data_IF_257381982882
#
_entry.id   IF_257381982882
#
_cell.length_a   1.000
_cell.length_b   1.000
_cell.length_c   1.000
_cell.angle_alpha   90.00
_cell.angle_beta   90.00
_cell.angle_gamma   90.00
#
_symmetry.space_group_name_H-M   'P 1'
#
loop_
_entity.id
_entity.type
_entity.pdbx_description
1 polymer ?
#
# COMPACT_ATOMS: atom_id res chain seq x y z
N UNK A 1 -2.17 33.03 0.14
CA UNK A 1 -2.87 32.38 0.45
C UNK A 1 -2.82 30.64 0.26
N UNK A 2 -1.76 29.54 0.62
CA UNK A 2 -1.82 28.55 -0.06
C UNK A 2 -3.01 27.41 0.28
N UNK A 3 -3.36 26.98 -0.87
CA UNK A 3 -3.95 25.70 -0.91
C UNK A 3 -3.49 24.18 -0.52
N UNK A 4 -5.07 23.57 -0.46
CA UNK A 4 -4.27 22.11 -0.51
C UNK A 4 -4.05 22.08 -1.49
N UNK A 5 -4.04 22.46 -2.85
CA UNK A 5 -3.02 21.57 -4.27
C UNK A 5 -1.66 21.96 -3.88
N UNK A 6 -1.07 22.76 -2.98
CA UNK A 6 0.08 22.98 -2.64
C UNK A 6 0.48 22.08 -1.94
N UNK A 7 -0.06 21.22 -1.23
CA UNK A 7 0.05 20.28 0.13
C UNK A 7 -0.13 18.58 -0.57
N UNK A 8 1.15 18.24 0.01
CA UNK A 8 1.38 16.52 -0.62
C UNK A 8 0.95 15.48 0.26
N UNK A 9 0.16 14.67 0.12
CA UNK A 9 0.34 13.34 1.01
C UNK A 9 1.49 12.25 0.90
N UNK A 10 1.56 11.74 1.09
CA UNK A 10 2.38 10.61 1.22
C UNK A 10 1.61 9.48 1.78
N UNK A 11 1.13 8.55 0.15
CA UNK A 11 0.64 7.58 -0.37
C UNK A 11 0.89 6.06 -0.25
N UNK A 12 0.83 5.24 -0.12
CA UNK A 12 1.40 3.96 0.47
C UNK A 12 0.24 2.61 0.06
N UNK A 13 1.23 2.01 -0.98
CA UNK A 13 0.28 0.95 -1.37
C UNK A 13 0.51 -0.14 -0.48
N UNK A 14 0.16 -1.19 0.57
CA UNK A 14 0.73 -2.19 0.83
C UNK A 14 0.08 -3.77 0.17
N UNK A 15 1.07 -3.81 -0.62
CA UNK A 15 0.19 -5.61 -1.51
C UNK A 15 0.51 -7.11 -0.87
N UNK A 16 1.42 -6.57 0.34
CA UNK A 16 0.76 -8.01 1.40
C UNK A 16 2.15 -7.22 2.57
N UNK A 17 1.87 -8.95 3.53
CA UNK A 17 2.59 -8.96 4.09
C UNK A 17 3.39 -9.60 4.41
N UNK A 18 4.45 -10.41 5.50
CA UNK A 18 4.86 -11.65 6.29
C UNK A 18 5.54 -11.44 7.26
N UNK A 19 5.95 -12.45 7.88
CA UNK A 19 6.48 -12.51 9.04
C UNK A 19 8.05 -13.27 8.80
N UNK A 20 9.29 -12.25 9.29
CA UNK A 20 10.41 -13.51 8.94
C UNK A 20 11.50 -13.31 10.46
N UNK A 21 12.03 -14.41 10.76
CA UNK A 21 13.13 -14.15 12.02
C UNK A 21 13.84 -12.83 11.10
N UNK A 22 14.42 -12.29 12.70
CA UNK A 22 15.40 -11.39 12.41
C UNK A 22 16.60 -12.11 11.85
N UNK A 23 17.18 -13.10 12.21
CA UNK A 23 18.68 -13.84 11.80
C UNK A 23 18.34 -14.30 9.91
N UNK A 24 17.13 -14.23 9.28
CA UNK A 24 16.61 -14.51 8.09
C UNK A 24 16.65 -12.94 7.38
N UNK A 25 16.19 -12.10 8.11
CA UNK A 25 16.24 -10.73 7.34
C UNK A 25 17.97 -10.14 7.17
N UNK A 26 18.94 -10.58 7.97
CA UNK A 26 20.17 -10.26 8.30
C UNK A 26 20.85 -10.74 7.45
N UNK A 27 20.29 -12.23 6.63
CA UNK A 27 20.63 -12.67 5.09
C UNK A 27 20.03 -12.43 3.94
N UNK A 28 19.60 -11.16 3.84
CA UNK A 28 18.97 -11.12 2.20
C UNK A 28 20.09 -10.24 1.39
N UNK A 29 20.36 -10.03 0.48
CA UNK A 29 20.99 -10.23 0.00
C UNK A 29 20.46 -9.71 -1.31
N UNK A 30 21.32 -9.26 -2.35
CA UNK A 30 20.67 -9.35 -3.53
C UNK A 30 20.01 -10.39 -4.31
N UNK A 31 18.91 -10.00 -4.93
CA UNK A 31 18.07 -11.14 -5.90
C UNK A 31 17.46 -11.95 -4.90
N UNK A 32 17.45 -11.56 -3.56
CA UNK A 32 17.02 -12.71 -2.63
C UNK A 32 14.96 -12.23 -2.96
N UNK A 33 14.40 -12.89 -2.75
CA UNK A 33 12.73 -13.04 -2.89
C UNK A 33 12.33 -13.09 -1.61
N UNK A 34 11.18 -12.42 -1.25
CA UNK A 34 10.55 -12.45 -0.20
C UNK A 34 9.13 -12.42 -0.98
N UNK A 35 8.51 -13.90 -0.55
CA UNK A 35 7.07 -13.85 -0.35
C UNK A 35 6.48 -13.25 0.09
N UNK A 36 5.26 -12.39 -0.22
CA UNK A 36 4.32 -11.72 1.09
C UNK A 36 3.07 -12.65 0.87
N UNK A 37 2.29 -12.47 2.47
CA UNK A 37 1.09 -13.14 2.44
C UNK A 37 -0.20 -12.63 1.75
N UNK A 38 0.04 -12.92 -0.08
CA UNK A 38 -1.04 -12.20 -0.64
C UNK A 38 -0.64 -12.56 -2.10
N UNK A 39 -1.82 -12.99 -2.48
CA UNK A 39 -1.96 -13.55 -4.39
C UNK A 39 -2.45 -12.18 -5.22
N UNK A 40 -2.81 -12.69 -6.08
CA UNK A 40 -2.38 -11.30 -7.22
C UNK A 40 -3.95 -10.74 -7.23
N UNK A 41 -5.08 -12.00 -6.70
CA UNK A 41 -6.31 -11.51 -6.36
C UNK A 41 -6.62 -10.52 -5.48
N UNK A 42 -6.06 -10.33 -4.03
CA UNK A 42 -6.08 -9.97 -2.99
C UNK A 42 -6.06 -8.68 -3.03
N UNK A 43 -7.31 -7.77 -2.58
CA UNK A 43 -6.93 -6.25 -2.57
C UNK A 43 -5.61 -5.98 -1.85
N UNK A 44 -5.54 -4.71 -2.15
CA UNK A 44 -4.47 -3.87 -1.56
C UNK A 44 -4.91 -3.37 -0.87
N UNK A 45 -3.85 -2.76 0.55
CA UNK A 45 -4.31 -1.52 1.09
C UNK A 45 -4.23 -0.40 0.44
N UNK A 46 -4.64 1.00 0.71
CA UNK A 46 -4.33 1.88 0.39
C UNK A 46 -4.17 3.00 1.98
N UNK A 47 -2.70 3.70 1.89
CA UNK A 47 -2.50 4.42 2.95
C UNK A 47 -2.05 5.95 3.10
N UNK A 48 -2.50 6.63 3.41
CA UNK A 48 -2.21 7.90 3.96
C UNK A 48 -2.12 8.49 5.22
N UNK A 49 -0.51 9.26 4.86
CA UNK A 49 0.55 9.14 6.08
C UNK A 49 0.51 8.13 7.04
N UNK A 50 0.36 6.78 6.55
CA UNK A 50 0.43 5.35 7.36
C UNK A 50 -1.37 5.22 8.05
N UNK A 51 -2.43 5.96 7.69
CA UNK A 51 -3.65 5.66 7.86
C UNK A 51 -4.50 4.85 6.74
N UNK A 52 -4.85 3.90 7.08
CA UNK A 52 -5.58 3.41 6.06
C UNK A 52 -6.91 4.73 5.34
N UNK A 53 -6.94 4.31 4.04
CA UNK A 53 -7.69 5.29 3.61
C UNK A 53 -8.50 4.37 2.78
N UNK A 54 -8.71 3.48 1.75
CA UNK A 54 -9.16 2.94 0.92
C UNK A 54 -8.75 1.29 0.77
N UNK A 55 -9.47 0.24 -0.20
CA UNK A 55 -8.65 -0.44 -0.63
C UNK A 55 -8.71 -0.67 -2.21
N UNK A 56 -7.83 -1.42 -2.80
CA UNK A 56 -8.18 -1.32 -4.36
C UNK A 56 -7.41 -2.43 -4.86
N UNK A 57 -7.56 -2.98 -5.97
CA UNK A 57 -6.83 -3.86 -6.75
C UNK A 57 -5.59 -3.07 -7.78
N UNK A 58 -4.26 -4.26 -7.88
CA UNK A 58 -3.00 -3.50 -8.86
C UNK A 58 -3.60 -3.92 -9.85
N UNK A 59 -3.54 -2.98 -11.20
CA UNK A 59 -3.70 -2.88 -12.51
C UNK A 59 -2.50 -2.55 -12.90
N UNK A 60 -1.99 -3.09 -14.30
CA UNK A 60 -1.20 -3.01 -15.04
C UNK A 60 -1.43 -2.29 -16.01
N UNK A 61 -0.83 -1.28 -16.66
CA UNK A 61 -1.23 -0.16 -17.72
C UNK A 61 -0.24 0.31 -18.41
N UNK A 62 0.15 -0.67 -19.58
CA UNK A 62 1.53 -0.85 -20.25
C UNK A 62 2.62 -0.85 -19.35
N UNK A 63 3.42 -0.41 -18.87
CA UNK A 63 4.78 -0.59 -18.19
C UNK A 63 4.54 -0.11 -17.02
N UNK A 64 3.75 0.54 -16.85
CA UNK A 64 3.25 1.56 -15.65
C UNK A 64 2.07 0.12 -14.74
N UNK A 65 2.25 0.35 -13.08
CA UNK A 65 1.94 -0.20 -12.11
C UNK A 65 0.91 0.82 -11.46
N UNK A 66 -0.53 0.86 -11.62
CA UNK A 66 -1.57 1.59 -11.02
C UNK A 66 -2.63 0.82 -9.97
N UNK A 67 -2.83 1.48 -9.36
CA UNK A 67 -4.20 0.77 -8.28
C UNK A 67 -5.41 1.51 -8.36
N UNK A 68 -6.75 0.30 -8.66
CA UNK A 68 -8.02 0.85 -8.78
C UNK A 68 -8.59 1.02 -7.56
N UNK A 69 -9.08 2.18 -7.22
CA UNK A 69 -10.21 1.86 -6.04
C UNK A 69 -11.04 1.27 -6.17
N UNK A 70 -11.26 0.26 -4.98
CA UNK A 70 -12.74 -0.17 -4.94
C UNK A 70 -13.21 -0.01 -4.00
N UNK A 71 -13.19 0.01 -2.50
CA UNK A 71 -13.79 0.86 -1.47
C UNK A 71 -12.83 2.08 -0.62
N UNK A 72 -12.99 3.16 -0.09
CA UNK A 72 -12.86 3.86 0.65
C UNK A 72 -13.73 3.56 1.78
N UNK A 73 -12.30 3.60 3.14
CA UNK A 73 -12.75 2.94 4.44
C UNK A 73 -12.86 4.15 5.11
N UNK A 74 -14.33 3.96 5.99
CA UNK A 74 -14.84 4.54 6.63
C UNK A 74 -13.96 5.02 7.66
N UNK A 75 -13.89 6.74 7.76
CA UNK A 75 -13.08 7.33 8.81
C UNK A 75 -13.66 7.14 10.31
N UNK A 76 -12.92 7.66 11.01
CA UNK A 76 -13.63 7.87 12.43
C UNK A 76 -14.72 8.79 12.54
N UNK A 77 -15.23 8.89 13.74
CA UNK A 77 -16.96 9.14 13.90
C UNK A 77 -16.63 10.74 14.02
N UNK A 78 -15.33 10.82 14.48
CA UNK A 78 -15.26 12.53 14.85
C UNK A 78 -14.27 13.39 13.79
N UNK A 79 -14.42 12.39 12.02
CA UNK A 79 -14.20 13.14 11.16
C UNK A 79 -14.91 13.54 10.17
N UNK A 80 -14.99 15.24 9.81
CA UNK A 80 -15.83 15.72 9.26
C UNK A 80 -15.37 16.56 8.02
#
# INVERSE_FOLDING_TARGET
MPTLDSVSLDITVVLGTTAMPVHQVLRLGRGAVIELDASEDDEVHILANNLPVARGIVVVQGNRIAVEVRELLPRGPDVR
#
